data_IF_791630330052
#
_entry.id   IF_791630330052
#
_cell.length_a   1.000
_cell.length_b   1.000
_cell.length_c   1.000
_cell.angle_alpha   90.00
_cell.angle_beta   90.00
_cell.angle_gamma   90.00
#
_symmetry.space_group_name_H-M   'P 1'
#
loop_
_entity.id
_entity.type
_entity.pdbx_description
1 polymer ?
#
# COMPACT_ATOMS: atom_id res chain seq x y z
N UNK A 1 20.63 19.61 -12.17
CA UNK A 1 19.53 17.87 -11.95
C UNK A 1 18.70 18.20 -12.41
N UNK A 2 18.38 16.83 -13.20
CA UNK A 2 17.10 16.53 -14.63
C UNK A 2 16.24 16.34 -13.16
N UNK A 3 14.53 16.82 -13.52
CA UNK A 3 13.80 16.23 -12.57
C UNK A 3 13.15 15.24 -12.27
N UNK A 4 12.80 14.72 -11.03
CA UNK A 4 12.31 13.60 -10.78
C UNK A 4 10.76 13.47 -11.34
N UNK A 5 10.68 12.38 -12.22
CA UNK A 5 9.73 12.17 -12.67
C UNK A 5 8.84 11.12 -12.28
N UNK A 6 7.33 10.62 -11.95
CA UNK A 6 6.67 9.67 -11.52
C UNK A 6 5.52 10.10 -12.58
N UNK A 7 5.29 8.91 -13.86
CA UNK A 7 4.41 8.89 -14.45
C UNK A 7 4.07 10.28 -15.49
N UNK A 8 5.51 10.12 -16.34
CA UNK A 8 5.60 12.00 -16.93
C UNK A 8 5.37 12.84 -16.24
N UNK A 9 5.08 13.07 -14.55
CA UNK A 9 4.87 14.13 -13.60
C UNK A 9 5.85 14.52 -12.84
N UNK A 10 6.44 15.76 -12.78
CA UNK A 10 7.64 15.74 -12.14
C UNK A 10 7.13 15.91 -10.45
N UNK A 11 7.87 15.83 -10.05
CA UNK A 11 8.54 16.15 -8.75
C UNK A 11 9.07 16.44 -7.76
N UNK A 12 8.69 17.23 -6.77
CA UNK A 12 9.74 18.62 -6.23
C UNK A 12 10.58 17.23 -5.14
N UNK A 13 11.86 17.64 -5.74
CA UNK A 13 12.59 17.39 -4.48
C UNK A 13 13.45 18.42 -3.82
N UNK A 14 14.09 18.41 -2.34
CA UNK A 14 15.00 19.08 -2.24
C UNK A 14 16.38 18.77 -2.48
N UNK A 15 16.96 19.96 -3.26
CA UNK A 15 18.87 19.19 -3.75
C UNK A 15 19.38 18.68 -2.61
N UNK A 16 19.67 19.79 -1.41
CA UNK A 16 20.41 19.18 -0.34
C UNK A 16 19.64 18.28 0.32
N UNK A 17 18.98 18.13 0.64
CA UNK A 17 18.35 16.83 1.48
C UNK A 17 17.88 15.06 0.85
N UNK A 18 17.59 15.60 -0.34
CA UNK A 18 16.85 14.72 -1.10
C UNK A 18 15.28 14.19 -0.62
N UNK A 19 14.89 14.86 -0.06
CA UNK A 19 13.72 15.06 0.73
C UNK A 19 12.68 15.37 -0.19
N UNK A 20 11.44 14.79 -1.14
CA UNK A 20 10.61 14.47 -1.92
C UNK A 20 9.10 15.34 -1.37
N UNK A 21 8.55 16.21 -2.11
CA UNK A 21 7.03 16.24 -1.94
C UNK A 21 6.11 15.67 -1.43
N UNK A 22 5.45 15.23 -0.83
CA UNK A 22 4.69 14.02 -0.73
C UNK A 22 3.32 14.57 -1.55
N UNK A 23 2.78 15.70 -1.61
CA UNK A 23 1.40 15.64 -2.49
C UNK A 23 2.02 15.61 -3.72
N UNK A 24 2.92 16.11 -4.23
CA UNK A 24 3.45 15.39 -5.61
C UNK A 24 3.38 14.29 -6.52
N UNK A 25 3.50 13.37 -5.10
CA UNK A 25 3.83 11.93 -4.96
C UNK A 25 2.16 11.24 -5.44
N UNK A 26 1.60 11.50 -5.18
CA UNK A 26 0.31 11.47 -4.77
C UNK A 26 -0.49 11.85 -5.99
N UNK A 27 -0.24 13.04 -6.09
CA UNK A 27 -0.95 13.82 -7.77
C UNK A 27 -0.24 13.10 -8.69
N UNK A 28 0.96 12.97 -8.70
CA UNK A 28 1.61 11.38 -9.71
C UNK A 28 1.29 10.19 -9.97
N UNK A 29 0.95 10.04 -9.43
CA UNK A 29 0.10 8.24 -8.69
C UNK A 29 -1.33 8.40 -9.33
N UNK A 30 -2.01 8.76 -8.68
CA UNK A 30 -3.37 9.06 -8.56
C UNK A 30 -4.06 9.86 -9.57
N UNK A 31 -3.44 10.63 -10.34
CA UNK A 31 -4.03 11.68 -11.66
C UNK A 31 -4.53 12.96 -10.95
N UNK A 32 -4.65 12.65 -9.71
CA UNK A 32 -5.60 14.20 -8.83
C UNK A 32 -5.33 15.48 -8.88
N UNK A 33 -6.10 16.53 -8.81
CA UNK A 33 -6.02 17.90 -8.17
C UNK A 33 -5.13 17.94 -6.96
N UNK A 34 -4.46 19.44 -6.95
CA UNK A 34 -3.75 19.11 -5.49
C UNK A 34 -4.57 18.94 -4.15
N UNK A 35 -5.44 19.88 -4.50
CA UNK A 35 -6.50 19.68 -3.50
C UNK A 35 -7.16 18.64 -2.95
N UNK A 36 -7.42 17.81 -3.78
CA UNK A 36 -7.74 16.18 -3.78
C UNK A 36 -6.78 15.45 -3.01
N UNK A 37 -5.53 15.41 -3.81
CA UNK A 37 -4.09 14.76 -3.35
C UNK A 37 -3.98 15.49 -1.96
N UNK A 38 -4.00 16.41 -1.30
CA UNK A 38 -3.54 17.17 -0.40
C UNK A 38 -4.51 16.16 1.02
N UNK A 39 -5.87 16.08 0.28
CA UNK A 39 -6.98 15.75 1.55
C UNK A 39 -6.51 13.81 1.53
N UNK A 40 -6.09 12.96 0.79
CA UNK A 40 -5.71 12.27 0.38
C UNK A 40 -4.82 11.72 1.12
N UNK A 41 -3.95 13.06 1.12
CA UNK A 41 -2.72 12.57 1.83
C UNK A 41 -2.85 12.87 3.52
N UNK A 42 -3.34 14.06 4.02
CA UNK A 42 -3.98 13.78 5.14
C UNK A 42 -4.34 12.49 5.90
N UNK A 43 -5.32 12.03 5.16
CA UNK A 43 -5.96 11.14 5.29
C UNK A 43 -5.09 9.67 5.71
N UNK A 44 -4.10 9.89 4.83
CA UNK A 44 -2.93 8.65 4.97
C UNK A 44 -2.05 8.92 6.52
N UNK A 45 -1.69 9.75 6.35
CA UNK A 45 -0.91 10.16 7.62
C UNK A 45 -1.98 9.98 8.94
N UNK A 46 -2.53 10.55 9.16
CA UNK A 46 -3.79 10.00 9.98
C UNK A 46 -4.23 8.92 10.52
N UNK A 47 -4.15 7.79 9.22
CA UNK A 47 -4.67 6.12 9.53
C UNK A 47 -3.13 5.74 9.53
N UNK A 48 -1.93 6.02 9.29
CA UNK A 48 -0.80 5.09 9.66
C UNK A 48 0.52 6.88 9.90
N UNK A 49 0.23 6.69 11.82
CA UNK A 49 0.81 7.23 12.42
C UNK A 49 2.60 7.10 12.05
N UNK A 50 3.27 6.27 11.84
CA UNK A 50 4.46 6.05 10.96
C UNK A 50 4.79 6.67 9.84
N UNK A 51 3.91 7.19 9.11
CA UNK A 51 4.24 7.71 7.89
C UNK A 51 4.36 9.34 8.10
N UNK A 52 3.56 9.70 9.04
CA UNK A 52 3.36 10.94 9.67
C UNK A 52 4.93 11.25 10.71
N UNK A 53 5.30 10.39 11.38
CA UNK A 53 6.42 10.35 12.12
C UNK A 53 8.14 10.70 10.95
N UNK A 54 7.74 10.02 10.09
CA UNK A 54 8.80 10.34 9.04
C UNK A 54 8.90 11.35 7.91
N UNK A 55 7.41 11.99 8.68
CA UNK A 55 7.46 13.11 7.29
C UNK A 55 7.33 14.72 8.36
N UNK A 56 8.17 15.79 7.70
CA UNK A 56 7.99 17.15 8.44
C UNK A 56 7.33 18.23 6.89
N UNK A 57 7.12 19.13 7.51
CA UNK A 57 6.77 20.25 6.95
C UNK A 57 7.98 21.35 6.87
N UNK A 58 8.27 21.50 5.34
CA UNK A 58 9.70 21.78 4.87
C UNK A 58 9.55 23.00 3.87
N UNK A 59 10.28 23.65 3.35
CA UNK A 59 10.37 24.54 2.37
C UNK A 59 11.21 23.50 1.10
N UNK A 60 10.91 23.13 0.17
CA UNK A 60 12.02 22.77 -0.65
C UNK A 60 12.48 24.17 -1.59
N UNK A 61 13.94 23.54 -1.16
CA UNK A 61 15.06 24.67 -1.96
C UNK A 61 15.07 26.44 -1.49
N UNK A 62 14.36 26.41 0.24
CA UNK A 62 13.85 27.64 0.22
C UNK A 62 12.79 28.54 -0.01
N UNK A 63 12.17 27.71 -0.83
CA UNK A 63 10.86 28.40 -1.90
C UNK A 63 9.80 28.45 -1.77
N UNK A 64 8.66 28.76 -2.02
CA UNK A 64 7.18 29.19 -1.50
C UNK A 64 6.58 28.76 -0.03
N UNK A 65 5.67 27.71 -0.04
CA UNK A 65 5.12 27.34 1.33
C UNK A 65 5.21 26.13 1.57
N UNK A 66 5.70 26.27 3.35
CA UNK A 66 5.76 25.06 3.91
C UNK A 66 5.14 23.35 3.37
N UNK A 67 5.62 22.60 2.74
CA UNK A 67 5.01 21.68 2.80
C UNK A 67 5.42 20.11 2.95
N UNK A 68 4.26 18.87 2.98
CA UNK A 68 4.55 17.91 3.65
C UNK A 68 6.28 17.14 3.11
N UNK A 69 7.17 17.27 3.38
CA UNK A 69 8.20 16.42 2.61
C UNK A 69 8.69 15.38 3.28
N UNK A 70 8.93 13.76 3.07
CA UNK A 70 10.32 13.36 3.30
C UNK A 70 10.78 12.67 2.94
N UNK A 71 11.56 11.24 3.57
CA UNK A 71 12.60 10.93 2.47
C UNK A 71 12.20 9.59 1.07
N UNK A 72 13.26 9.29 0.25
CA UNK A 72 12.96 8.28 0.02
C UNK A 72 11.79 6.96 0.17
N UNK A 73 12.45 6.44 1.88
CA UNK A 73 11.22 5.54 2.53
C UNK A 73 10.30 5.57 2.70
N UNK A 74 9.88 6.99 2.58
CA UNK A 74 8.50 7.50 3.20
C UNK A 74 7.62 7.48 1.72
N UNK A 75 8.23 8.31 0.93
CA UNK A 75 7.90 8.56 -0.45
C UNK A 75 7.49 6.84 -1.21
N UNK A 76 8.23 6.26 -1.19
CA UNK A 76 7.52 4.58 -1.67
C UNK A 76 6.69 3.94 -0.73
N UNK A 77 6.76 4.41 0.41
CA UNK A 77 5.40 3.91 1.07
C UNK A 77 4.29 4.90 0.79
N UNK A 78 4.36 5.78 0.77
CA UNK A 78 2.81 7.01 -0.05
C UNK A 78 2.42 5.97 -1.33
N UNK A 79 3.59 5.69 -2.50
CA UNK A 79 3.39 4.76 -3.28
C UNK A 79 2.51 3.91 -3.19
N UNK A 80 3.12 2.90 -2.16
CA UNK A 80 2.15 1.62 -2.03
C UNK A 80 0.66 2.03 -1.71
N UNK A 81 0.51 3.09 -0.38
CA UNK A 81 -0.77 3.77 -0.29
C UNK A 81 -1.17 3.86 -1.23
N UNK A 82 -0.94 4.43 -2.17
CA UNK A 82 -1.81 5.23 -3.45
C UNK A 82 -2.19 4.00 -4.45
N UNK A 83 -1.59 3.37 -4.87
CA UNK A 83 -1.94 2.28 -6.17
C UNK A 83 -1.50 0.74 -5.46
N UNK A 84 -0.63 0.45 -4.54
CA UNK A 84 -0.28 -0.54 -4.11
C UNK A 84 1.38 -0.82 -4.65
N UNK A 85 1.61 -2.03 -5.15
CA UNK A 85 3.02 -2.19 -4.89
C UNK A 85 3.03 -1.63 -6.37
N UNK A 86 2.96 -1.51 -7.54
CA UNK A 86 3.13 -0.72 -8.57
C UNK A 86 3.17 0.81 -8.23
N UNK A 87 2.60 1.57 -7.54
CA UNK A 87 2.52 2.75 -7.14
C UNK A 87 4.37 2.75 -5.81
N UNK A 88 4.78 1.86 -5.58
CA UNK A 88 5.78 1.63 -4.54
C UNK A 88 6.73 1.69 -5.65
N UNK A 89 6.92 0.56 -6.46
CA UNK A 89 8.02 0.50 -7.76
C UNK A 89 8.63 1.93 -8.69
N UNK A 90 6.99 2.67 -8.88
CA UNK A 90 7.28 4.22 -9.98
C UNK A 90 7.97 4.61 -8.78
N UNK A 91 7.99 4.50 -7.83
CA UNK A 91 8.30 6.30 -6.89
C UNK A 91 9.77 5.32 -6.42
N UNK A 92 9.75 3.97 -6.53
CA UNK A 92 11.58 3.59 -6.14
C UNK A 92 12.77 3.45 -7.09
N UNK A 93 11.74 3.43 -8.53
CA UNK A 93 12.31 3.61 -9.98
C UNK A 93 12.76 4.93 -9.92
N UNK A 94 11.86 5.64 -9.77
CA UNK A 94 11.74 7.28 -9.98
C UNK A 94 12.67 8.28 -9.06
N UNK A 95 13.30 7.68 -8.17
CA UNK A 95 14.06 8.34 -7.28
C UNK A 95 15.53 7.10 -7.17
N UNK A 96 15.36 6.23 -7.72
CA UNK A 96 16.68 5.67 -7.95
C UNK A 96 16.99 4.73 -6.76
N UNK A 97 15.96 4.58 -6.36
CA UNK A 97 15.80 3.89 -4.92
C UNK A 97 16.20 2.57 -5.05
N UNK A 98 17.08 1.34 -3.79
CA UNK A 98 17.11 0.23 -4.01
C UNK A 98 15.24 -0.41 -3.99
N UNK A 99 15.62 -1.59 -5.29
CA UNK A 99 14.21 -2.25 -5.05
C UNK A 99 13.84 -2.81 -4.17
N UNK A 100 14.58 -3.69 -3.35
CA UNK A 100 14.68 -4.60 -1.99
C UNK A 100 13.54 -3.74 -1.07
N UNK A 101 14.11 -1.79 -1.07
CA UNK A 101 12.47 -1.53 -0.41
C UNK A 101 11.47 -1.55 -0.42
N UNK A 102 10.73 -1.75 -1.53
CA UNK A 102 9.34 -2.43 -1.97
C UNK A 102 9.24 -3.63 -1.58
N UNK A 103 10.37 -4.52 -1.44
CA UNK A 103 9.70 -5.64 -0.82
C UNK A 103 9.67 -5.74 0.32
N UNK A 104 10.55 -5.27 1.10
CA UNK A 104 9.92 -4.64 2.61
C UNK A 104 8.96 -4.18 3.09
N UNK A 105 8.57 -3.19 2.48
CA UNK A 105 7.34 -2.23 2.99
C UNK A 105 6.38 -3.56 2.68
N UNK A 106 6.11 -4.21 1.49
CA UNK A 106 4.99 -5.55 1.41
C UNK A 106 5.25 -6.21 2.15
N UNK A 107 6.62 -6.90 2.97
CA UNK A 107 6.49 -7.94 3.90
C UNK A 107 5.98 -7.31 5.00
N UNK A 108 6.16 -6.04 5.30
CA UNK A 108 5.69 -5.60 6.51
C UNK A 108 3.89 -5.34 6.48
N UNK A 109 3.64 -5.05 5.23
CA UNK A 109 1.78 -4.50 5.39
C UNK A 109 1.34 -5.46 5.19
N UNK A 110 1.95 -7.07 4.69
CA UNK A 110 1.46 -8.38 4.61
C UNK A 110 1.51 -8.73 6.14
N UNK A 111 2.26 -8.98 6.52
CA UNK A 111 2.55 -9.29 8.47
C UNK A 111 1.67 -8.03 9.15
N UNK A 112 1.48 -7.23 8.80
CA UNK A 112 0.43 -6.49 9.36
C UNK A 112 -0.83 -6.61 9.54
N UNK A 113 -1.29 -6.49 8.32
CA UNK A 113 -2.50 -7.65 7.71
C UNK A 113 -2.78 -9.10 8.51
N UNK A 114 -1.82 -10.04 8.65
CA UNK A 114 -1.65 -10.86 8.98
C UNK A 114 -2.06 -11.29 11.14
N UNK A 115 -1.36 -10.54 11.62
CA UNK A 115 -1.50 -10.20 12.76
C UNK A 115 -3.31 -9.64 13.82
N UNK A 116 -3.52 -8.59 12.53
CA UNK A 116 -5.05 -8.05 12.85
C UNK A 116 -6.07 -8.72 12.46
N UNK A 117 -5.82 -10.03 11.49
CA UNK A 117 -6.60 -10.85 11.29
C UNK A 117 -6.73 -12.25 12.14
N UNK A 118 -5.57 -12.21 12.97
CA UNK A 118 -5.70 -13.10 13.58
C UNK A 118 -5.98 -12.50 15.20
N UNK A 119 -6.10 -11.36 15.65
CA UNK A 119 -6.68 -10.69 17.12
C UNK A 119 -8.11 -10.61 16.22
N UNK A 120 -8.66 -10.54 15.05
CA UNK A 120 -9.83 -10.65 14.73
C UNK A 120 -10.71 -11.99 14.78
N UNK A 121 -10.29 -12.79 14.22
CA UNK A 121 -10.59 -14.33 14.73
C UNK A 121 -10.54 -14.58 16.18
N UNK A 122 -9.64 -14.64 16.85
CA UNK A 122 -9.42 -14.56 18.22
C UNK A 122 -10.79 -13.83 19.39
N UNK A 123 -11.40 -12.30 18.33
CA UNK A 123 -11.94 -11.58 19.26
C UNK A 123 -13.49 -12.49 18.56
N UNK A 124 -13.52 -12.90 17.42
CA UNK A 124 -15.03 -13.21 17.18
C UNK A 124 -14.95 -15.09 17.30
N UNK A 125 -14.30 -15.56 17.64
CA UNK A 125 -14.28 -17.17 18.29
C UNK A 125 -14.66 -17.17 19.71
N UNK A 126 -14.82 -15.70 20.64
CA UNK A 126 -15.18 -15.75 22.14
C UNK A 126 -17.05 -15.18 22.00
N UNK A 127 -17.16 -15.19 20.72
CA UNK A 127 -18.84 -14.26 20.46
C UNK A 127 -19.85 -15.64 20.51
N UNK A 128 -18.90 -16.62 21.04
CA UNK A 128 -20.31 -17.81 21.42
C UNK A 128 -20.33 -18.49 22.91
N UNK A 129 -20.11 -17.68 24.09
CA UNK A 129 -21.16 -18.20 25.30
C UNK A 129 -21.10 -16.93 25.93
N UNK A 130 -22.52 -15.97 26.00
CA UNK A 130 -22.78 -15.50 27.08
C UNK A 130 -23.82 -14.62 26.51
N UNK A 131 -24.97 -14.88 26.29
CA UNK A 131 -26.30 -14.53 26.36
C UNK A 131 -26.40 -14.44 27.50
N UNK A 132 -26.22 -13.54 28.25
CA UNK A 132 -26.66 -12.49 29.82
C UNK A 132 -27.82 -12.18 29.08
N UNK A 133 -29.10 -12.32 29.63
CA UNK A 133 -31.05 -12.10 29.72
C UNK A 133 -30.79 -10.40 29.99
N UNK A 134 -30.74 -9.71 29.13
CA UNK A 134 -31.63 -8.18 28.89
C UNK A 134 -31.18 -6.81 28.60
N UNK A 135 -30.10 -7.09 28.00
CA UNK A 135 -29.37 -5.77 27.79
C UNK A 135 -29.66 -5.87 25.97
N UNK A 136 -30.29 -4.84 25.30
CA UNK A 136 -30.19 -4.93 24.27
C UNK A 136 -28.85 -4.98 23.07
N UNK A 137 -28.49 -5.73 22.56
CA UNK A 137 -27.32 -5.46 21.29
C UNK A 137 -28.16 -5.07 20.20
N UNK A 138 -27.70 -3.97 20.16
CA UNK A 138 -27.35 -3.26 18.82
C UNK A 138 -26.73 -3.73 17.93
N UNK A 139 -27.71 -4.28 17.27
CA UNK A 139 -27.84 -4.74 15.47
C UNK A 139 -26.38 -4.39 14.62
N UNK A 140 -25.75 -4.41 14.85
CA UNK A 140 -23.86 -3.85 13.28
C UNK A 140 -25.00 -4.90 12.04
N UNK A 141 -25.75 -4.22 11.81
CA UNK A 141 -25.93 -4.50 10.63
C UNK A 141 -25.02 -3.44 9.36
N UNK A 142 -23.67 -4.16 8.97
CA UNK A 142 -23.37 -3.40 7.94
C UNK A 142 -22.29 -4.94 7.60
N UNK A 143 -22.28 -6.03 7.12
CA UNK A 143 -21.39 -6.86 6.76
C UNK A 143 -21.35 -7.17 5.36
N UNK A 144 -21.63 -6.46 4.73
CA UNK A 144 -21.39 -6.64 2.72
C UNK A 144 -20.21 -6.65 2.28
N UNK A 145 -18.84 -6.03 3.03
CA UNK A 145 -17.81 -6.03 2.04
C UNK A 145 -16.88 -7.34 2.81
N UNK A 146 -17.26 -8.21 3.57
CA UNK A 146 -16.49 -9.41 3.87
C UNK A 146 -16.16 -10.52 3.06
N UNK A 147 -17.75 -10.75 3.08
CA UNK A 147 -17.55 -11.99 2.11
C UNK A 147 -17.68 -11.95 0.85
N UNK A 148 -17.73 -10.72 0.13
CA UNK A 148 -16.89 -10.69 -1.25
C UNK A 148 -15.48 -10.65 -1.39
N UNK A 149 -14.57 -10.51 -0.25
CA UNK A 149 -13.36 -9.95 0.23
C UNK A 149 -12.86 -11.63 0.20
N UNK A 150 -13.55 -12.60 0.95
CA UNK A 150 -13.57 -13.72 1.32
C UNK A 150 -13.00 -14.51 0.00
N UNK A 151 -14.24 -14.20 -1.08
CA UNK A 151 -14.31 -14.93 -2.59
C UNK A 151 -13.34 -14.31 -3.03
N UNK A 152 -12.80 -12.96 -2.99
CA UNK A 152 -11.65 -12.61 -3.81
C UNK A 152 -10.63 -13.47 -3.72
N UNK A 153 -10.17 -13.69 -2.13
CA UNK A 153 -8.67 -14.36 -1.97
C UNK A 153 -8.95 -16.21 -2.24
N UNK A 154 -10.24 -16.94 -2.20
CA UNK A 154 -10.49 -18.17 -2.86
C UNK A 154 -10.11 -18.26 -4.15
N UNK A 155 -10.62 -17.11 -4.66
CA UNK A 155 -10.62 -16.53 -6.09
C UNK A 155 -8.80 -16.74 -6.74
N UNK A 156 -8.64 -15.88 -6.09
CA UNK A 156 -6.53 -16.01 -6.91
C UNK A 156 -6.20 -17.10 -5.92
N UNK A 157 -6.23 -17.73 -5.10
CA UNK A 157 -5.34 -19.06 -4.41
C UNK A 157 -6.08 -19.96 -5.67
N UNK A 158 -7.38 -19.70 -6.20
CA UNK A 158 -7.68 -21.16 -7.12
C UNK A 158 -6.44 -20.66 -8.52
N UNK A 159 -6.92 -19.44 -8.77
CA UNK A 159 -5.94 -19.18 -9.87
C UNK A 159 -4.57 -19.41 -9.94
N UNK A 160 -3.59 -19.24 -8.47
CA UNK A 160 -2.48 -19.46 -8.76
C UNK A 160 -2.43 -21.15 -8.48
N UNK A 161 -3.09 -21.49 -7.77
CA UNK A 161 -3.06 -23.08 -8.10
C UNK A 161 -3.19 -23.98 -9.83
N UNK A 162 -3.91 -23.14 -10.61
CA UNK A 162 -3.90 -23.60 -11.65
C UNK A 162 -2.57 -22.74 -12.56
N UNK A 163 -2.41 -21.66 -11.84
CA UNK A 163 -0.96 -21.45 -12.65
C UNK A 163 -0.02 -22.71 -12.72
N UNK A 164 0.48 -23.08 -11.20
CA UNK A 164 0.93 -24.31 -11.21
C UNK A 164 0.87 -25.24 -11.71
N UNK A 165 -0.15 -25.59 -12.11
CA UNK A 165 -0.60 -26.85 -12.61
C UNK A 165 -0.38 -26.79 -13.99
N UNK A 166 -0.30 -25.28 -14.64
CA UNK A 166 -0.18 -25.58 -16.13
C UNK A 166 1.61 -25.28 -16.31
N UNK A 167 2.22 -24.90 -15.12
CA UNK A 167 3.80 -24.54 -15.53
C UNK A 167 4.40 -26.16 -15.32
N UNK A 168 3.58 -27.00 -14.51
CA UNK A 168 4.36 -28.58 -14.25
C UNK A 168 3.67 -29.27 -15.64
N UNK A 169 2.61 -28.93 -16.02
CA UNK A 169 2.21 -29.71 -17.44
C UNK A 169 2.76 -29.24 -18.74
N UNK A 170 3.62 -27.89 -18.74
CA UNK A 170 4.37 -27.29 -19.68
C UNK A 170 5.72 -28.22 -19.44
N UNK A 171 6.20 -28.47 -18.32
CA UNK A 171 7.25 -28.77 -18.54
C UNK A 171 7.11 -30.41 -18.73
N UNK A 172 6.45 -31.13 -18.51
CA UNK A 172 6.09 -32.52 -18.62
C UNK A 172 6.18 -32.31 -20.16
N UNK A 173 5.08 -31.60 -20.69
CA UNK A 173 5.42 -31.92 -21.81
C UNK A 173 6.37 -31.15 -23.01
N UNK A 174 7.28 -30.20 -22.56
CA UNK A 174 8.73 -30.14 -22.80
C UNK A 174 9.63 -31.30 -22.63
N UNK A 175 9.48 -32.38 -21.81
CA UNK A 175 10.49 -32.80 -21.26
C UNK A 175 10.04 -34.63 -22.01
N UNK A 176 9.05 -34.71 -22.85
CA UNK A 176 8.48 -35.81 -23.76
C UNK A 176 9.16 -35.43 -24.96
N UNK A 177 9.95 -34.05 -25.62
CA UNK A 177 10.40 -34.14 -26.92
C UNK A 177 11.51 -34.79 -27.17
N UNK A 178 12.45 -34.98 -25.86
CA UNK A 178 13.84 -35.60 -25.90
C UNK A 178 13.97 -37.16 -25.56
N UNK A 179 13.01 -37.53 -26.07
CA UNK A 179 13.43 -39.52 -25.96
C UNK A 179 13.07 -39.59 -27.64
#
# INVERSE_FOLDING_TARGET
>A
MQPVMINGKPIRIDAETGAGALVDVVKALTGEGSTVASKRLTKMLQKEPRLSSGSKKALINDKGSAIWTAGAHVLIEIGWGCTGREGAQMVAHALEADASLVDEIGHRRHEGLKSQNEVALATHGHAESDCIAGTRCLQLTDLAPQEKYVQLLEREALMQQRNEQLDLLTASVCGEVQA
#
